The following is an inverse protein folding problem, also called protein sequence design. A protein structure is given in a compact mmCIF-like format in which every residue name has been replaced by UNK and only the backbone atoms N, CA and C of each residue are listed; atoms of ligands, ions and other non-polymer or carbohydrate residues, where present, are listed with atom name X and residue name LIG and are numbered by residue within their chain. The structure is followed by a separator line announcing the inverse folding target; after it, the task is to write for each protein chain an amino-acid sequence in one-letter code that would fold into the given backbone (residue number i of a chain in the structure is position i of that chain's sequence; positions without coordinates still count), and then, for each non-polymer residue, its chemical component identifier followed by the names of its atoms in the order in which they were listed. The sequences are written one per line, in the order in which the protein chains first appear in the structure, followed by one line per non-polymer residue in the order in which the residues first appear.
data_IF_833315101826
#
_entry.id   IF_833315101826
#
_cell.length_a   1.000
_cell.length_b   1.000
_cell.length_c   1.000
_cell.angle_alpha   90.00
_cell.angle_beta   90.00
_cell.angle_gamma   90.00
#
_symmetry.space_group_name_H-M   'P 1'
#
loop_
_entity.id
_entity.type
_entity.pdbx_description
1 polymer ?
#
# COMPACT_ATOMS: atom_id res chain seq x y z
N UNK A 1 -10.49 -17.44 25.83
CA UNK A 1 -9.35 -16.94 26.83
C UNK A 1 -7.77 -16.49 26.05
N UNK A 2 -7.40 -15.45 25.43
CA UNK A 2 -6.08 -14.91 25.39
C UNK A 2 -6.39 -13.53 24.93
N UNK A 3 -6.87 -12.78 25.89
CA UNK A 3 -6.77 -11.21 25.25
C UNK A 3 -5.27 -10.86 25.22
N UNK A 4 -4.43 -10.52 24.12
CA UNK A 4 -3.26 -10.27 24.39
C UNK A 4 -3.30 -8.60 24.67
N UNK A 5 -3.24 -7.96 25.48
CA UNK A 5 -3.18 -6.69 25.94
C UNK A 5 -1.92 -5.99 25.45
N UNK A 6 -1.79 -5.29 24.37
CA UNK A 6 -1.11 -4.80 23.77
C UNK A 6 -1.45 -3.47 24.51
N UNK A 7 -0.17 -2.39 24.68
CA UNK A 7 -0.59 -0.91 24.61
C UNK A 7 -1.18 0.55 24.67
N UNK A 8 -2.36 -0.62 25.03
CA UNK A 8 -3.78 0.78 23.85
C UNK A 8 -3.09 1.61 22.76
N UNK A 9 -2.32 1.02 21.92
CA UNK A 9 -1.74 1.69 20.60
C UNK A 9 -2.61 0.48 19.44
N UNK A 10 -3.33 1.03 18.65
CA UNK A 10 -4.03 0.63 16.99
C UNK A 10 -2.70 0.53 16.20
N UNK A 11 -2.04 -0.45 15.83
CA UNK A 11 -1.18 -0.43 14.73
C UNK A 11 -2.11 -0.90 13.38
N UNK A 12 -1.35 0.18 12.47
CA UNK A 12 -1.65 0.39 11.31
C UNK A 12 -0.84 -0.44 10.26
N UNK A 13 -0.87 -1.18 9.47
CA UNK A 13 -0.23 -1.59 8.32
C UNK A 13 -0.16 -0.83 7.09
N UNK A 14 0.81 -0.26 6.36
CA UNK A 14 0.90 0.38 5.00
C UNK A 14 1.64 -0.61 3.88
N UNK A 15 1.02 -1.20 2.79
CA UNK A 15 1.00 -1.80 2.40
C UNK A 15 1.60 -1.50 0.81
N UNK A 16 2.57 -2.04 0.59
CA UNK A 16 3.51 -1.65 -1.10
C UNK A 16 2.41 -2.62 -2.13
N UNK A 17 2.84 -2.03 -3.11
CA UNK A 17 2.34 -3.13 -4.31
C UNK A 17 2.90 -4.63 -4.28
N UNK A 18 3.89 -5.00 -4.14
CA UNK A 18 4.76 -6.09 -3.66
C UNK A 18 3.83 -6.78 -2.69
N UNK A 19 3.60 -6.90 -1.61
CA UNK A 19 3.10 -7.74 -0.87
C UNK A 19 1.86 -7.87 -1.18
N UNK A 20 1.03 -7.25 -1.80
CA UNK A 20 -0.36 -7.81 -2.30
C UNK A 20 -0.47 -8.14 -3.69
N UNK A 21 0.50 -7.91 -4.64
CA UNK A 21 1.04 -8.87 -5.60
C UNK A 21 1.06 -9.97 -5.57
N UNK A 22 1.72 -10.32 -4.19
CA UNK A 22 2.37 -11.87 -3.97
C UNK A 22 1.22 -12.27 -3.20
N UNK A 23 -0.05 -11.63 -2.53
CA UNK A 23 -0.78 -12.12 -1.50
C UNK A 23 -2.19 -12.74 -2.50
N UNK A 24 -2.29 -11.78 -3.36
CA UNK A 24 -3.31 -11.94 -4.79
C UNK A 24 -2.71 -13.16 -5.71
N UNK A 25 -1.34 -13.14 -6.18
CA UNK A 25 -0.96 -14.30 -7.13
C UNK A 25 -0.71 -15.53 -6.60
N UNK A 26 -0.40 -16.05 -5.65
CA UNK A 26 0.38 -16.77 -4.77
C UNK A 26 -0.74 -17.39 -3.64
N UNK A 27 -1.48 -16.89 -2.98
CA UNK A 27 -2.27 -17.13 -1.95
C UNK A 27 -3.92 -17.33 -2.45
N UNK A 28 -4.17 -18.65 -3.04
CA UNK A 28 -5.29 -18.64 -3.25
C UNK A 28 -6.67 -18.65 -1.89
N UNK A 29 -7.48 -17.83 -2.15
CA UNK A 29 -8.74 -18.00 -1.23
C UNK A 29 -8.90 -19.18 -0.99
N UNK A 30 -9.24 -20.16 -1.33
CA UNK A 30 -9.78 -21.30 -1.20
C UNK A 30 -8.85 -22.55 -0.18
N UNK A 31 -7.27 -22.12 -0.51
CA UNK A 31 -6.29 -22.89 0.30
C UNK A 31 -5.99 -22.05 1.61
N UNK A 32 -5.68 -20.78 1.36
CA UNK A 32 -5.58 -20.02 2.60
C UNK A 32 -6.85 -19.43 3.22
N UNK A 33 -7.52 -19.93 3.46
CA UNK A 33 -9.33 -19.33 4.44
C UNK A 33 -8.73 -18.29 5.66
N UNK A 34 -7.71 -18.90 6.26
CA UNK A 34 -7.02 -18.22 7.71
C UNK A 34 -6.81 -16.36 7.10
N UNK A 35 -5.72 -16.88 6.29
CA UNK A 35 -4.99 -15.82 5.97
C UNK A 35 -6.17 -14.76 5.37
N UNK A 36 -7.07 -14.82 4.58
CA UNK A 36 -7.73 -14.29 3.30
C UNK A 36 -9.07 -13.49 4.96
N UNK A 37 -9.22 -14.09 5.74
CA UNK A 37 -10.31 -13.65 7.00
C UNK A 37 -9.55 -12.80 7.62
N UNK A 38 -8.34 -12.88 8.31
CA UNK A 38 -7.72 -12.30 8.75
C UNK A 38 -7.34 -10.61 8.06
N UNK A 39 -7.03 -10.75 6.86
CA UNK A 39 -6.65 -9.75 6.17
C UNK A 39 -7.40 -9.36 5.64
N UNK A 40 -8.61 -9.62 5.24
CA UNK A 40 -10.03 -8.88 5.28
C UNK A 40 -10.71 -7.93 6.46
N UNK A 41 -10.62 -9.06 7.34
CA UNK A 41 -11.04 -8.36 8.91
C UNK A 41 -10.04 -7.18 9.28
N UNK A 42 -8.64 -7.22 8.29
CA UNK A 42 -7.74 -5.81 9.09
C UNK A 42 -8.23 -5.46 8.26
N UNK A 43 -8.27 -5.02 6.64
CA UNK A 43 -9.15 -4.30 6.15
C UNK A 43 -10.27 -3.37 6.34
N UNK A 44 -11.14 -4.05 7.04
CA UNK A 44 -12.63 -3.45 7.22
C UNK A 44 -12.15 -3.02 8.58
N UNK A 45 -11.36 -2.90 9.55
CA UNK A 45 -11.08 -2.55 10.84
C UNK A 45 -9.93 -1.70 10.48
N UNK A 46 -10.09 -1.27 9.25
CA UNK A 46 -9.28 0.13 9.16
C UNK A 46 -7.25 -0.03 9.47
N UNK A 47 -6.96 -1.17 9.87
CA UNK A 47 -5.41 -1.73 10.19
C UNK A 47 -4.72 -1.97 8.77
N UNK A 48 -5.15 -1.73 8.12
CA UNK A 48 -4.48 -1.74 6.81
C UNK A 48 -4.84 -0.74 5.81
N UNK A 49 -3.92 -0.29 5.29
CA UNK A 49 -3.56 1.48 4.27
C UNK A 49 -2.87 1.08 3.09
N UNK A 50 -2.89 1.97 2.37
CA UNK A 50 -2.11 1.89 0.92
C UNK A 50 -1.84 3.60 0.28
N UNK A 51 -1.30 3.92 -0.37
CA UNK A 51 -1.40 5.15 -0.81
C UNK A 51 -1.61 5.00 -2.47
N UNK A 52 -2.41 6.04 -2.67
CA UNK A 52 -2.85 6.16 -3.91
C UNK A 52 -1.86 5.63 -5.07
N UNK A 53 -0.94 5.94 -5.15
CA UNK A 53 0.26 5.54 -5.92
C UNK A 53 0.57 3.82 -6.02
N UNK A 54 0.26 3.45 -5.12
CA UNK A 54 0.07 1.29 -4.98
C UNK A 54 -1.29 1.70 -6.22
N UNK A 55 -2.23 2.12 -5.98
CA UNK A 55 -3.63 1.70 -6.15
C UNK A 55 -3.57 1.75 -7.85
N UNK A 56 -2.90 3.26 -8.36
CA UNK A 56 -2.26 3.49 -9.64
C UNK A 56 -1.58 2.42 -10.42
N UNK A 57 -0.51 2.04 -9.89
CA UNK A 57 -0.05 0.71 -10.34
C UNK A 57 -0.30 -0.64 -10.44
N UNK A 58 -1.42 -0.94 -9.00
CA UNK A 58 -1.69 -2.46 -9.18
C UNK A 58 -3.11 -2.48 -10.15
N UNK A 59 -4.30 -1.45 -10.01
CA UNK A 59 -4.99 -1.50 -11.29
C UNK A 59 -4.84 -1.61 -12.71
N UNK A 60 -3.20 -0.91 -12.83
CA UNK A 60 -2.88 -1.49 -14.22
C UNK A 60 -2.97 -3.04 -14.85
N UNK A 61 -3.01 -4.02 -13.73
CA UNK A 61 -2.75 -5.39 -14.48
C UNK A 61 -4.04 -5.94 -14.55
N UNK A 62 -5.54 -5.73 -14.61
CA UNK A 62 -6.43 -6.28 -14.81
C UNK A 62 -6.78 -7.40 -14.59
N UNK A 63 -6.20 -7.71 -13.27
CA UNK A 63 -6.21 -9.15 -12.48
C UNK A 63 -7.68 -9.16 -11.20
N UNK A 64 -7.43 -10.15 -10.26
CA UNK A 64 -8.37 -9.93 -9.23
C UNK A 64 -7.54 -9.16 -8.50
N UNK A 65 -6.18 -8.53 -8.09
CA UNK A 65 -5.76 -8.00 -7.01
C UNK A 65 -6.32 -6.03 -7.54
N UNK A 66 -6.61 -5.67 -9.07
CA UNK A 66 -6.69 -4.68 -10.10
C UNK A 66 -8.55 -4.36 -9.82
N UNK A 67 -9.14 -5.70 -9.53
CA UNK A 67 -10.46 -5.35 -8.82
C UNK A 67 -11.09 -4.93 -7.55
N UNK A 68 -10.13 -5.71 -7.08
CA UNK A 68 -10.06 -5.71 -5.39
C UNK A 68 -9.90 -4.11 -5.20
N UNK A 69 -8.33 -3.66 -5.89
CA UNK A 69 -8.27 -2.13 -5.82
C UNK A 69 -9.10 -1.55 -5.37
N UNK A 70 -9.79 -1.16 -7.16
CA UNK A 70 -10.79 -0.78 -7.08
C UNK A 70 -11.69 -0.49 -6.04
N UNK A 71 -12.34 -1.30 -5.73
CA UNK A 71 -13.77 -1.92 -4.68
C UNK A 71 -13.31 -1.00 -3.59
N UNK A 72 -11.88 -1.31 -3.10
CA UNK A 72 -11.30 -1.13 -1.84
C UNK A 72 -10.87 0.13 -1.93
N UNK A 73 -10.39 1.13 -3.14
CA UNK A 73 -10.25 2.35 -3.30
C UNK A 73 -10.15 3.69 -2.46
N UNK A 74 -11.36 3.61 -1.39
CA UNK A 74 -11.76 4.66 -0.35
C UNK A 74 -11.35 4.65 0.67
N UNK A 75 -10.74 2.99 1.32
CA UNK A 75 -10.78 2.55 2.23
C UNK A 75 -9.26 1.97 2.71
N UNK A 76 -8.84 1.86 1.47
CA UNK A 76 -7.05 1.04 2.34
C UNK A 76 -6.87 2.55 0.91
N UNK A 77 -6.65 2.95 -0.11
CA UNK A 77 -5.80 3.83 -0.70
C UNK A 77 -5.74 5.17 -0.46
N UNK A 78 -5.16 5.67 0.69
CA UNK A 78 -5.43 7.08 0.78
C UNK A 78 -4.97 8.28 -0.17
N UNK A 79 -4.83 9.53 -0.30
CA UNK A 79 -4.39 10.08 -0.84
C UNK A 79 -3.38 11.13 0.00
N UNK A 80 -2.39 10.75 -0.43
CA UNK A 80 -0.95 11.83 0.83
C UNK A 80 -1.22 13.06 0.96
N UNK A 81 -1.31 13.33 2.09
CA UNK A 81 -1.71 14.70 3.33
C UNK A 81 -0.55 15.78 2.24
N UNK A 82 -1.05 16.71 3.07
CA UNK A 82 0.26 18.26 2.75
C UNK A 82 1.80 17.99 3.72
N UNK A 83 1.43 17.24 4.81
CA UNK A 83 2.92 16.45 5.74
C UNK A 83 3.57 15.31 5.35
N UNK A 84 2.56 14.24 4.57
CA UNK A 84 3.52 13.24 3.34
C UNK A 84 4.05 13.59 2.34
N UNK A 85 3.43 14.65 1.85
CA UNK A 85 4.20 15.48 0.77
C UNK A 85 5.34 15.84 0.36
N UNK A 86 5.10 16.97 1.76
CA UNK A 86 6.75 17.59 2.22
C UNK A 86 7.58 16.47 2.57
N UNK A 87 7.74 14.95 3.11
CA UNK A 87 8.00 14.40 3.81
C UNK A 87 8.59 13.32 2.50
N UNK A 88 7.70 13.09 0.98
CA UNK A 88 8.63 12.74 -0.10
C UNK A 88 9.09 13.77 -1.03
N UNK A 89 8.95 14.89 -0.85
CA UNK A 89 9.46 16.23 -0.81
C UNK A 89 10.86 16.11 -0.72
N UNK A 90 11.33 16.23 0.67
CA UNK A 90 12.73 15.73 1.47
C UNK A 90 13.21 14.36 1.05
N UNK A 91 12.61 13.59 0.63
CA UNK A 91 13.21 12.32 0.17
C UNK A 91 13.97 12.82 -1.49
N UNK A 92 13.09 12.95 -2.34
CA UNK A 92 13.36 13.74 -3.69
C UNK A 92 14.14 14.83 -3.81
N UNK A 93 14.81 15.66 -2.60
CA UNK A 93 16.11 16.66 -2.17
C UNK A 93 16.86 15.96 -2.25
N UNK A 94 17.56 15.08 -1.98
CA UNK A 94 18.47 13.76 -2.04
C UNK A 94 19.10 13.65 -3.33
N UNK A 95 20.07 13.97 -4.36
CA UNK A 95 20.28 13.82 -5.82
C UNK A 95 20.11 12.09 -5.55
N UNK A 96 21.08 11.48 -4.79
CA UNK A 96 21.09 10.06 -4.60
C UNK A 96 19.60 9.00 -5.08
N UNK A 97 18.62 9.52 -4.29
CA UNK A 97 17.32 9.07 -4.48
C UNK A 97 16.40 9.80 -5.71
N UNK A 98 17.15 10.73 -6.49
CA UNK A 98 16.44 11.39 -7.71
C UNK A 98 16.58 10.10 -8.89
N UNK A 99 17.66 9.30 -8.84
CA UNK A 99 18.08 8.17 -9.60
C UNK A 99 16.72 7.11 -9.29
N UNK A 100 15.93 7.23 -8.11
CA UNK A 100 14.91 6.12 -8.04
C UNK A 100 13.44 6.83 -9.44
N UNK A 101 13.48 8.00 -9.45
CA UNK A 101 12.82 8.34 -10.85
C UNK A 101 13.34 7.98 -12.16
N UNK A 102 13.55 6.83 -12.01
CA UNK A 102 14.23 6.20 -13.36
C UNK A 102 13.40 6.60 -14.17
N UNK A 103 14.25 7.27 -15.61
CA UNK A 103 14.00 7.64 -17.06
C UNK A 103 12.43 7.26 -17.52
N UNK A 104 12.27 5.80 -17.38
CA UNK A 104 11.22 5.15 -17.81
C UNK A 104 9.61 5.56 -17.38
N UNK A 105 9.63 5.67 -15.39
CA UNK A 105 8.80 6.40 -15.00
C UNK A 105 8.20 7.52 -15.49
N UNK A 106 9.26 8.59 -15.42
CA UNK A 106 9.32 10.12 -16.39
C UNK A 106 8.08 9.86 -17.62
N UNK A 107 8.93 8.97 -18.54
CA UNK A 107 7.82 8.72 -19.35
C UNK A 107 6.38 8.31 -19.72
N UNK A 108 5.81 7.12 -18.98
CA UNK A 108 4.85 6.75 -18.38
C UNK A 108 4.13 7.55 -17.29
N UNK A 109 4.58 8.99 -16.67
CA UNK A 109 3.65 10.20 -15.70
C UNK A 109 3.49 9.14 -14.66
N UNK A 110 3.83 8.13 -14.29
CA UNK A 110 3.77 7.01 -12.75
C UNK A 110 4.58 7.93 -12.00
N UNK A 111 4.25 8.38 -10.72
CA UNK A 111 5.01 8.69 -9.22
C UNK A 111 5.36 7.17 -9.15
N UNK A 112 6.99 7.13 -8.63
CA UNK A 112 7.16 6.10 -7.97
C UNK A 112 6.49 5.68 -6.63
N UNK A 113 5.95 4.47 -5.71
CA UNK A 113 5.30 4.23 -4.79
C UNK A 113 5.91 4.48 -3.29
N UNK A 114 7.18 4.08 -3.33
CA UNK A 114 8.05 3.53 -2.35
C UNK A 114 8.70 4.97 -1.45
N UNK A 115 8.10 6.37 -2.24
CA UNK A 115 8.47 7.36 -1.31
C UNK A 115 6.95 7.78 -0.93
N UNK A 116 6.08 7.52 -1.40
CA UNK A 116 4.90 7.52 -0.52
C UNK A 116 4.52 6.87 0.47
N UNK A 117 4.57 5.14 -0.09
CA UNK A 117 4.73 4.13 1.70
C UNK A 117 5.69 4.79 2.32
N UNK A 118 6.60 4.75 2.31
CA UNK A 118 7.51 5.64 3.23
C UNK A 118 6.77 6.63 4.06
N UNK A 119 6.21 7.42 3.35
CA UNK A 119 5.74 8.57 4.46
C UNK A 119 4.71 8.74 4.69
N UNK A 120 3.74 7.62 4.54
CA UNK A 120 2.33 7.33 4.94
C UNK A 120 3.10 6.26 6.51
N UNK A 121 4.03 5.08 6.37
CA UNK A 121 4.28 4.57 7.44
C UNK A 121 5.09 5.41 8.57
N UNK A 122 5.32 6.55 8.77
CA UNK A 122 6.51 7.46 9.45
C UNK A 122 5.21 7.63 10.63
#
# INVERSE_FOLDING_TARGET
MAVQAGDGRVTVYVFDSGPLIDLFRHYYRERFPSLWNNFDGMVENGRITSTREVSNEVEGYGDDLAEWAKQNRRKVFVTPTVTELEAVRDIFSVDHFQDMLRKKERMRGRPVADPFVISRAR
#
